data_IF_162048023319
#
_entry.id   IF_162048023319
#
_cell.length_a   1.000
_cell.length_b   1.000
_cell.length_c   1.000
_cell.angle_alpha   90.00
_cell.angle_beta   90.00
_cell.angle_gamma   90.00
#
_symmetry.space_group_name_H-M   'P 1'
#
loop_
_entity.id
_entity.type
_entity.pdbx_description
1 polymer ?
#
# COMPACT_ATOMS: atom_id res chain seq x y z
N UNK A 1 -17.55 -3.02 2.40
CA UNK A 1 -16.93 -2.76 1.04
C UNK A 1 -18.01 -2.52 0.02
N UNK A 2 -17.83 -1.21 -0.64
CA UNK A 2 -19.10 -1.12 -1.72
C UNK A 2 -19.20 -1.56 -2.60
N UNK A 3 -20.21 -1.48 -3.56
CA UNK A 3 -20.89 -2.09 -4.25
C UNK A 3 -19.78 -1.72 -5.24
N UNK A 4 -19.60 -0.49 -5.89
CA UNK A 4 -19.01 -0.18 -7.04
C UNK A 4 -17.36 -1.09 -6.88
N UNK A 5 -16.55 -1.10 -5.81
CA UNK A 5 -15.70 -1.63 -5.40
C UNK A 5 -15.48 -2.92 -6.20
N UNK A 6 -16.66 -3.62 -5.22
CA UNK A 6 -17.14 -5.25 -5.84
C UNK A 6 -17.01 -5.48 -7.71
N UNK A 7 -17.63 -4.53 -8.05
CA UNK A 7 -17.62 -4.66 -9.65
C UNK A 7 -16.68 -4.27 -10.08
N UNK A 8 -15.54 -3.44 -9.79
CA UNK A 8 -14.30 -2.96 -10.40
C UNK A 8 -12.85 -4.13 -9.94
N UNK A 9 -13.34 -4.90 -9.04
CA UNK A 9 -12.66 -6.15 -8.53
C UNK A 9 -13.07 -7.12 -9.81
N UNK A 10 -14.28 -7.50 -10.04
CA UNK A 10 -14.51 -8.53 -10.22
C UNK A 10 -14.59 -8.36 -11.66
N UNK A 11 -13.73 -7.02 -12.56
CA UNK A 11 -13.05 -6.77 -14.07
C UNK A 11 -11.63 -7.11 -13.98
N UNK A 12 -11.39 -7.95 -13.02
CA UNK A 12 -9.82 -8.54 -12.78
C UNK A 12 -9.83 -9.50 -12.37
N UNK A 13 -11.11 -10.28 -12.44
CA UNK A 13 -11.25 -11.68 -11.72
C UNK A 13 -11.28 -12.09 -10.29
N UNK A 14 -10.99 -10.87 -9.59
CA UNK A 14 -10.88 -11.25 -7.80
C UNK A 14 -12.39 -11.04 -7.20
N UNK A 15 -12.51 -11.31 -6.43
CA UNK A 15 -13.34 -11.41 -5.49
C UNK A 15 -13.27 -11.66 -3.74
N UNK A 16 -13.85 -10.78 -2.82
CA UNK A 16 -13.69 -10.70 -1.72
C UNK A 16 -15.01 -10.38 -0.77
N UNK A 17 -15.54 -11.54 -0.71
CA UNK A 17 -16.61 -11.69 0.03
C UNK A 17 -16.85 -11.72 1.15
N UNK A 18 -15.58 -12.13 2.23
CA UNK A 18 -15.87 -11.38 3.30
C UNK A 18 -14.72 -10.31 3.67
N UNK A 19 -14.44 -9.10 3.33
CA UNK A 19 -13.96 -7.86 3.68
C UNK A 19 -14.93 -7.46 4.88
N UNK A 20 -14.10 -7.07 5.96
CA UNK A 20 -15.34 -5.94 6.91
C UNK A 20 -13.72 -4.70 6.96
N UNK A 21 -14.39 -4.01 7.08
CA UNK A 21 -13.27 -2.80 7.80
C UNK A 21 -12.87 -2.77 8.68
N UNK A 22 -12.46 -2.63 9.08
CA UNK A 22 -11.24 -2.44 10.60
C UNK A 22 -10.54 -1.15 10.63
N UNK A 23 -10.81 -0.49 11.99
CA UNK A 23 -9.76 0.30 12.26
C UNK A 23 -8.89 0.28 12.45
N UNK A 24 -7.55 0.68 11.37
CA UNK A 24 -6.06 1.13 11.78
C UNK A 24 -5.65 1.24 13.63
N UNK A 25 -4.89 0.63 13.88
CA UNK A 25 -4.67 0.44 15.46
C UNK A 25 -3.54 -0.46 15.81
N UNK A 26 -3.52 -0.36 17.15
CA UNK A 26 -2.37 -1.25 17.80
C UNK A 26 -2.43 -2.59 17.68
N UNK A 27 -3.48 -3.10 16.79
CA UNK A 27 -3.46 -4.55 16.74
C UNK A 27 -3.11 -4.74 15.77
N UNK A 28 -2.56 -4.00 14.64
CA UNK A 28 -2.03 -3.85 13.61
C UNK A 28 -0.30 -3.84 13.41
N UNK A 29 -0.14 -3.95 14.70
CA UNK A 29 1.53 -2.86 15.42
C UNK A 29 2.55 -4.20 14.72
N UNK A 30 1.63 -5.37 14.60
CA UNK A 30 2.83 -6.79 14.29
C UNK A 30 2.79 -7.13 13.31
N UNK A 31 3.29 -6.53 12.03
CA UNK A 31 3.38 -6.45 10.65
C UNK A 31 4.98 -5.78 10.01
N UNK A 32 5.51 -6.74 9.22
CA UNK A 32 6.49 -6.25 8.81
C UNK A 32 6.79 -5.30 7.61
N UNK A 33 5.55 -4.40 6.81
CA UNK A 33 5.49 -3.64 6.47
C UNK A 33 4.30 -2.88 6.39
N UNK A 34 3.83 -1.63 6.26
CA UNK A 34 2.51 -0.92 6.27
C UNK A 34 2.67 -0.26 4.89
N UNK A 35 1.89 -0.76 4.28
CA UNK A 35 1.57 -0.07 2.41
C UNK A 35 0.01 1.26 2.56
N UNK A 36 0.62 2.52 2.41
CA UNK A 36 -0.11 3.44 2.55
C UNK A 36 -1.17 3.37 0.99
N UNK A 37 -1.95 4.45 0.88
CA UNK A 37 -2.62 4.85 -0.28
C UNK A 37 -2.49 6.64 -0.55
N UNK A 38 -1.89 6.74 0.14
CA UNK A 38 -1.64 8.60 0.26
C UNK A 38 -0.64 8.95 1.27
N UNK A 39 -0.34 9.95 0.70
CA UNK A 39 1.00 10.63 2.01
C UNK A 39 0.49 11.19 3.47
N UNK A 40 -0.98 11.72 2.95
CA UNK A 40 -1.65 11.60 4.57
C UNK A 40 -1.34 10.75 5.60
N UNK A 41 -1.83 9.49 4.53
CA UNK A 41 -1.24 8.44 5.63
C UNK A 41 -0.24 7.84 6.03
N UNK A 42 0.59 8.28 5.52
CA UNK A 42 2.32 7.90 5.24
C UNK A 42 2.72 8.80 6.82
N UNK A 43 2.18 10.00 6.36
CA UNK A 43 2.39 10.95 7.31
C UNK A 43 1.78 11.28 9.15
N UNK A 44 0.63 10.55 9.06
CA UNK A 44 0.00 9.96 10.43
C UNK A 44 0.59 8.98 11.22
N UNK A 45 1.01 8.40 10.58
CA UNK A 45 1.72 7.01 11.42
C UNK A 45 2.68 7.36 12.25
N UNK A 46 4.09 8.40 11.98
CA UNK A 46 5.13 8.51 13.08
C UNK A 46 4.14 9.31 14.60
N UNK A 47 3.02 9.80 14.02
CA UNK A 47 2.51 10.86 15.37
C UNK A 47 1.91 9.83 16.05
N UNK A 48 1.15 8.92 15.69
CA UNK A 48 0.32 7.78 16.36
C UNK A 48 1.19 6.14 17.13
N UNK A 49 1.80 6.05 15.96
CA UNK A 49 2.24 4.61 15.93
C UNK A 49 4.17 4.83 15.29
N UNK A 50 4.94 5.33 16.08
CA UNK A 50 6.26 5.57 15.91
C UNK A 50 7.06 4.50 15.38
N UNK A 51 6.91 3.74 16.34
CA UNK A 51 7.30 2.61 15.98
C UNK A 51 7.16 1.69 14.78
N UNK A 52 6.49 2.16 13.67
CA UNK A 52 6.06 2.07 12.50
C UNK A 52 6.68 2.35 11.42
N UNK A 53 7.14 4.03 11.78
CA UNK A 53 7.89 4.95 10.82
C UNK A 53 8.88 4.02 9.58
N UNK A 54 9.99 3.57 10.19
CA UNK A 54 10.74 3.08 9.88
C UNK A 54 9.88 1.97 8.25
N UNK A 55 8.92 1.41 8.67
CA UNK A 55 8.36 -0.01 8.09
C UNK A 55 7.00 0.57 7.07
N UNK A 56 6.55 2.21 7.00
CA UNK A 56 5.54 2.43 6.21
C UNK A 56 5.84 3.36 5.32
N UNK A 57 5.64 2.64 4.20
CA UNK A 57 5.72 3.55 2.61
C UNK A 57 4.36 3.97 1.99
N UNK A 58 4.29 4.80 1.17
CA UNK A 58 3.17 4.49 -0.19
C UNK A 58 3.08 3.24 -1.29
N UNK A 59 2.37 3.30 -1.58
CA UNK A 59 2.55 1.78 -2.78
C UNK A 59 3.10 2.77 -3.93
N UNK A 60 3.36 3.48 -4.68
CA UNK A 60 4.04 3.98 -5.70
C UNK A 60 5.45 4.26 -5.25
N UNK A 61 5.72 4.98 -3.85
CA UNK A 61 6.90 4.68 -3.81
C UNK A 61 7.92 3.49 -3.20
N UNK A 62 7.20 2.55 -2.67
CA UNK A 62 7.52 0.95 -2.82
C UNK A 62 8.05 0.32 -4.30
N UNK A 63 6.48 0.71 -5.48
CA UNK A 63 6.73 0.31 -6.52
C UNK A 63 8.17 0.60 -7.29
N UNK A 64 8.59 2.14 -6.96
CA UNK A 64 9.53 2.77 -7.33
C UNK A 64 10.92 2.26 -6.84
N UNK A 65 11.52 2.14 -5.57
CA UNK A 65 12.62 2.70 -4.91
C UNK A 65 12.36 1.08 -3.43
N UNK A 66 11.63 0.34 -3.25
CA UNK A 66 12.24 -0.68 -3.00
C UNK A 66 13.26 -1.63 -3.38
N UNK A 67 14.09 -1.64 -3.14
CA UNK A 67 15.46 -2.74 -3.71
C UNK A 67 14.63 -4.25 -4.02
N UNK A 68 14.74 -4.94 -5.58
CA UNK A 68 14.47 -6.14 -5.29
C UNK A 68 14.78 -7.23 -4.58
N UNK A 69 14.55 -8.04 -4.44
CA UNK A 69 14.80 -9.29 -3.62
C UNK A 69 15.10 -10.58 -3.69
N UNK A 70 16.96 -9.80 -4.37
CA UNK A 70 18.03 -10.54 -4.67
C UNK A 70 19.01 -11.22 -3.45
N UNK A 71 17.95 -11.94 -2.38
CA UNK A 71 18.38 -12.86 -0.70
C UNK A 71 18.69 -11.77 -0.06
N UNK A 72 18.36 -10.63 0.35
CA UNK A 72 18.40 -9.86 1.21
C UNK A 72 17.36 -9.72 1.97
N UNK A 73 17.22 -9.99 3.19
CA UNK A 73 16.09 -9.70 4.30
C UNK A 73 15.23 -8.79 3.42
N UNK A 74 13.42 -8.30 3.70
CA UNK A 74 12.74 -7.60 3.70
C UNK A 74 13.16 -6.15 4.35
N UNK A 75 13.24 -6.65 5.79
CA UNK A 75 13.73 -6.09 6.79
C UNK A 75 14.77 -4.78 7.09
N UNK A 76 15.96 -5.41 6.08
CA UNK A 76 17.30 -4.69 5.71
C UNK A 76 16.97 -3.71 4.92
N UNK A 77 16.23 -4.31 3.50
CA UNK A 77 16.00 -3.39 2.61
C UNK A 77 15.32 -2.29 3.05
N UNK A 78 14.16 -2.56 3.70
CA UNK A 78 13.60 -1.31 4.59
C UNK A 78 13.91 -0.27 5.11
N UNK A 79 15.03 -1.04 6.55
CA UNK A 79 16.03 0.20 6.97
C UNK A 79 17.18 1.02 6.23
N UNK A 80 17.25 0.37 4.58
CA UNK A 80 17.93 1.00 3.97
C UNK A 80 17.42 2.08 3.32
N UNK A 81 16.03 1.95 3.12
CA UNK A 81 14.96 3.17 2.78
C UNK A 81 15.10 4.14 3.46
N UNK A 82 15.81 3.93 5.16
CA UNK A 82 15.29 5.21 6.06
C UNK A 82 13.95 6.03 5.91
N UNK A 83 13.07 5.19 5.46
CA UNK A 83 11.29 5.52 5.16
C UNK A 83 10.81 6.57 6.72
N UNK A 84 11.25 6.33 7.91
CA UNK A 84 11.15 7.69 8.54
C UNK A 84 11.48 9.35 8.53
N UNK A 85 12.73 9.30 7.71
CA UNK A 85 12.69 10.34 7.59
C UNK A 85 12.74 10.80 6.45
N UNK A 86 12.03 10.36 5.31
CA UNK A 86 11.83 10.33 4.09
C UNK A 86 10.54 11.54 3.94
N UNK A 87 10.86 12.97 3.39
CA UNK A 87 9.69 13.53 2.66
C UNK A 87 8.70 12.84 1.71
N UNK A 88 7.52 13.60 1.99
CA UNK A 88 6.76 12.07 0.81
C UNK A 88 5.82 13.58 0.01
N UNK A 89 5.96 13.05 -1.18
CA UNK A 89 6.03 14.34 -2.05
C UNK A 89 4.63 13.45 -3.04
N UNK A 90 3.68 14.68 -3.67
CA UNK A 90 2.59 14.43 -4.29
C UNK A 90 2.27 13.31 -4.89
N UNK A 91 3.53 12.99 -6.13
CA UNK A 91 3.07 11.49 -7.08
C UNK A 91 3.36 10.19 -6.11
N UNK A 92 3.03 10.29 -4.59
CA UNK A 92 2.87 9.10 -3.78
C UNK A 92 1.04 8.92 -3.41
N UNK A 93 0.82 9.85 -4.23
CA UNK A 93 -1.05 9.52 -4.37
C UNK A 93 -1.13 8.51 -5.32
N UNK A 94 -2.24 7.07 -4.37
CA UNK A 94 -3.29 6.66 -5.30
C UNK A 94 -4.79 7.30 -4.71
N UNK A 95 -4.87 8.19 -6.09
CA UNK A 95 -6.20 9.04 -6.20
C UNK A 95 -7.65 7.76 -5.83
N UNK A 96 -8.20 8.47 -4.32
CA UNK A 96 -9.22 7.66 -3.85
C UNK A 96 -10.23 7.41 -4.75
N UNK A 97 -10.90 7.22 -5.26
CA UNK A 97 -12.37 6.58 -6.17
C UNK A 97 -13.34 7.43 -4.93
N UNK A 98 -13.84 7.19 -3.56
CA UNK A 98 -14.64 8.28 -2.73
C UNK A 98 -16.10 7.92 -3.33
N UNK A 99 -16.72 9.16 -3.40
CA UNK A 99 -18.09 8.89 -3.69
C UNK A 99 -18.21 9.05 -5.28
N UNK A 100 -16.73 8.63 -6.38
CA UNK A 100 -17.12 9.06 -7.48
C UNK A 100 -18.05 7.77 -8.61
N UNK A 101 -17.91 7.89 -9.24
CA UNK A 101 -18.90 7.11 -10.60
C UNK A 101 -17.93 5.63 -10.59
N UNK A 102 -18.59 4.52 -10.76
CA UNK A 102 -17.78 3.29 -11.49
C UNK A 102 -16.64 3.07 -12.38
N UNK A 103 -17.04 3.93 -13.14
CA UNK A 103 -15.78 4.30 -14.18
C UNK A 103 -14.16 4.82 -13.07
N UNK A 104 -14.87 5.92 -12.14
CA UNK A 104 -13.38 6.33 -11.18
C UNK A 104 -12.88 4.63 -10.16
N UNK A 105 -13.86 4.19 -9.99
CA UNK A 105 -13.51 2.58 -9.28
C UNK A 105 -12.95 2.14 -10.50
N UNK A 106 -13.15 1.96 -11.31
CA UNK A 106 -12.29 0.92 -12.60
C UNK A 106 -10.71 1.19 -12.79
N UNK A 107 -10.77 2.58 -12.56
CA UNK A 107 -9.84 2.90 -13.34
C UNK A 107 -8.94 2.91 -12.15
N UNK A 108 -9.26 3.22 -11.00
CA UNK A 108 -8.17 2.96 -9.67
C UNK A 108 -8.11 1.75 -9.39
N UNK A 109 -9.26 0.88 -9.74
CA UNK A 109 -8.97 -0.48 -9.96
C UNK A 109 -7.62 -1.13 -10.51
N UNK A 110 -7.42 -0.34 -11.83
CA UNK A 110 -6.53 -0.77 -12.75
C UNK A 110 -4.91 -0.24 -12.31
N UNK A 111 -5.15 1.05 -11.75
CA UNK A 111 -3.73 1.25 -11.21
C UNK A 111 -3.44 0.63 -9.92
N UNK A 112 -4.25 0.28 -9.09
CA UNK A 112 -3.49 -0.84 -7.89
C UNK A 112 -3.44 -1.96 -8.24
N UNK A 113 -4.11 -2.33 -9.55
CA UNK A 113 -3.51 -4.12 -9.73
C UNK A 113 -2.00 -3.66 -10.71
N UNK A 114 -1.94 -2.68 -11.46
CA UNK A 114 -0.48 -2.85 -11.85
C UNK A 114 0.72 -2.18 -10.68
N UNK A 115 0.37 -1.77 -10.08
CA UNK A 115 1.43 -1.04 -8.68
C UNK A 115 1.18 -2.33 -7.75
N UNK A 116 0.17 -3.37 -8.00
CA UNK A 116 0.76 -4.27 -6.86
C UNK A 116 1.07 -5.55 -7.44
N UNK A 117 1.55 -5.86 -8.75
CA UNK A 117 2.07 -6.74 -9.67
C UNK A 117 3.39 -6.30 -9.42
N UNK A 118 3.92 -4.74 -9.72
CA UNK A 118 5.11 -4.11 -9.39
C UNK A 118 5.76 -4.74 -8.25
N UNK A 119 4.77 -4.02 -7.07
CA UNK A 119 5.63 -4.40 -5.52
C UNK A 119 5.26 -5.98 -5.22
N UNK A 120 5.10 -7.07 -5.64
CA UNK A 120 4.91 -8.35 -5.66
C UNK A 120 6.54 -8.58 -6.67
N UNK A 121 6.67 -8.39 -8.00
CA UNK A 121 7.97 -8.16 -8.33
C UNK A 121 8.95 -8.06 -7.41
N UNK A 122 9.11 -6.49 -6.76
CA UNK A 122 10.00 -6.19 -6.11
C UNK A 122 10.21 -6.73 -4.75
N UNK A 123 9.24 -7.40 -3.99
CA UNK A 123 9.36 -8.42 -3.14
C UNK A 123 9.87 -9.82 -3.31
N UNK A 124 9.93 -10.37 -4.43
CA UNK A 124 10.28 -11.42 -4.82
C UNK A 124 9.85 -12.97 -4.04
N UNK A 125 10.39 -13.36 -4.44
CA UNK A 125 9.82 -15.03 -3.98
C UNK A 125 10.10 -14.94 -2.20
N UNK A 126 8.39 -14.48 -1.93
CA UNK A 126 8.54 -15.30 -0.22
C UNK A 126 8.60 -16.56 0.17
N UNK A 127 10.11 -17.09 0.25
CA UNK A 127 10.66 -18.15 0.67
C UNK A 127 10.06 -18.46 1.67
#
# INVERSE_FOLDING_TARGET
MSQRTRIALAHHGLTDPDHRSRQFGSNHADVDLVVAMEPSHVAWIPRYYPGMAGRTASLPRLVRELPAGDSTDLADRLEAMTLAEVEVADWEEVVDPASGEQADFDACAAILNGLVDTLVERLGSVG
#
